data_IF_693383845869
#
_entry.id   IF_693383845869
#
_cell.length_a   1.000
_cell.length_b   1.000
_cell.length_c   1.000
_cell.angle_alpha   90.00
_cell.angle_beta   90.00
_cell.angle_gamma   90.00
#
_symmetry.space_group_name_H-M   'P 1'
#
loop_
_entity.id
_entity.type
_entity.pdbx_description
1 polymer ?
#
# COMPACT_ATOMS: atom_id res chain seq x y z
N UNK A 1 44.68 27.47 1.93
CA UNK A 1 44.97 26.01 2.42
C UNK A 1 44.01 25.52 2.05
N UNK A 2 43.14 24.31 1.38
CA UNK A 2 42.43 23.50 1.57
C UNK A 2 42.69 22.28 2.44
N UNK A 3 41.39 22.49 3.61
CA UNK A 3 41.62 21.83 4.72
C UNK A 3 40.97 20.46 4.02
N UNK A 4 41.89 19.41 4.37
CA UNK A 4 41.08 18.12 3.94
C UNK A 4 40.22 17.60 4.88
N UNK A 5 39.01 17.32 4.29
CA UNK A 5 37.88 16.79 5.06
C UNK A 5 38.33 15.28 6.48
N UNK A 6 38.92 15.04 6.37
CA UNK A 6 39.28 13.66 6.86
C UNK A 6 39.86 14.32 8.45
N UNK A 7 40.45 15.50 7.89
CA UNK A 7 41.33 15.91 9.21
C UNK A 7 40.19 16.74 10.31
N UNK A 8 39.38 17.44 9.54
CA UNK A 8 38.20 18.04 10.32
C UNK A 8 37.63 16.71 11.20
N UNK A 9 36.82 15.49 10.19
CA UNK A 9 36.51 14.45 11.20
C UNK A 9 37.78 13.63 12.32
N UNK A 10 38.48 14.09 11.83
CA UNK A 10 39.85 13.15 13.20
C UNK A 10 39.38 14.34 14.24
N UNK A 11 39.65 15.68 13.93
CA UNK A 11 39.31 16.66 15.45
C UNK A 11 38.25 16.38 15.70
N UNK A 12 37.05 16.33 15.25
CA UNK A 12 35.94 16.47 15.54
C UNK A 12 35.75 14.83 16.69
N UNK A 13 36.14 13.73 16.31
CA UNK A 13 36.19 12.86 16.99
C UNK A 13 37.44 12.55 17.96
N UNK A 14 38.85 13.54 18.06
CA UNK A 14 39.52 13.52 19.07
C UNK A 14 38.90 13.74 20.84
N UNK A 15 37.89 13.62 20.66
CA UNK A 15 36.93 13.64 22.55
C UNK A 15 36.05 12.70 23.12
N UNK A 16 36.44 12.31 23.79
CA UNK A 16 35.53 10.68 24.02
C UNK A 16 34.02 11.45 24.25
N UNK A 17 33.75 12.55 24.51
CA UNK A 17 32.43 12.41 24.80
C UNK A 17 32.05 12.65 23.58
N UNK A 18 32.41 13.23 22.30
CA UNK A 18 31.32 13.51 20.98
C UNK A 18 31.30 12.28 20.86
N UNK A 19 32.14 11.15 20.84
CA UNK A 19 32.26 9.51 20.25
C UNK A 19 31.11 9.17 21.31
N UNK A 20 31.24 9.27 22.25
CA UNK A 20 29.86 8.46 23.08
C UNK A 20 28.42 9.30 22.26
N UNK A 21 28.50 10.84 22.09
CA UNK A 21 27.41 10.89 21.89
C UNK A 21 27.12 10.41 20.12
N UNK A 22 28.00 10.26 19.50
CA UNK A 22 27.86 9.38 18.50
C UNK A 22 27.78 8.14 18.23
N UNK A 23 27.77 7.05 19.08
CA UNK A 23 27.21 6.17 19.77
C UNK A 23 25.75 5.88 19.78
N UNK A 24 25.29 7.46 20.42
CA UNK A 24 23.82 7.28 20.97
C UNK A 24 23.11 7.39 19.50
N UNK A 25 23.77 8.22 18.81
CA UNK A 25 23.17 8.48 17.48
C UNK A 25 23.15 8.07 16.45
N UNK A 26 23.90 7.03 16.05
CA UNK A 26 24.43 6.09 15.58
C UNK A 26 22.47 5.11 15.30
N UNK A 27 22.32 5.10 16.53
CA UNK A 27 21.40 3.86 16.47
C UNK A 27 19.94 4.82 16.97
N UNK A 28 19.89 6.07 17.35
CA UNK A 28 18.98 6.74 17.76
C UNK A 28 18.65 8.03 17.41
N UNK A 29 17.23 8.87 17.64
CA UNK A 29 17.28 9.94 17.17
C UNK A 29 16.69 10.45 18.56
N UNK A 30 17.94 11.59 18.96
CA UNK A 30 17.65 11.81 20.34
C UNK A 30 17.69 13.68 19.91
N UNK A 31 16.58 14.06 20.78
CA UNK A 31 16.48 15.62 21.60
C UNK A 31 18.06 15.89 22.19
N UNK A 32 18.38 17.36 22.46
CA UNK A 32 19.36 17.66 23.41
C UNK A 32 19.22 17.34 24.68
N UNK A 33 18.01 17.58 25.38
CA UNK A 33 17.26 17.12 26.48
C UNK A 33 17.70 15.55 26.90
N UNK A 34 17.52 14.90 26.07
CA UNK A 34 17.74 13.44 26.50
C UNK A 34 19.15 12.86 26.16
N UNK A 35 19.81 13.42 25.02
CA UNK A 35 21.21 13.51 25.47
C UNK A 35 21.74 14.07 26.53
N UNK A 36 21.25 15.07 27.11
CA UNK A 36 21.61 16.10 28.46
C UNK A 36 21.40 14.86 29.55
N UNK A 37 20.58 14.15 29.40
CA UNK A 37 19.89 13.47 30.37
C UNK A 37 21.17 11.52 30.24
N UNK A 38 21.17 11.33 28.69
CA UNK A 38 21.95 10.29 28.92
C UNK A 38 23.40 10.26 29.21
N UNK A 39 24.05 11.22 29.34
CA UNK A 39 25.21 12.02 29.50
C UNK A 39 25.61 12.27 30.49
N UNK A 40 24.62 12.83 31.36
CA UNK A 40 24.49 13.87 32.46
C UNK A 40 25.34 14.76 32.30
N UNK A 41 24.78 15.69 31.52
CA UNK A 41 25.35 17.14 31.47
C UNK A 41 24.60 17.75 30.83
N UNK A 42 24.66 19.72 31.18
CA UNK A 42 24.46 20.44 30.49
C UNK A 42 23.27 20.48 29.70
N UNK A 43 22.60 20.95 29.09
CA UNK A 43 22.07 21.01 27.88
C UNK A 43 22.76 22.27 27.13
N UNK A 44 23.58 23.25 27.66
CA UNK A 44 24.55 24.42 27.02
C UNK A 44 25.81 23.86 26.57
N UNK A 45 25.91 22.82 27.29
CA UNK A 45 26.92 21.85 27.03
C UNK A 45 27.05 21.00 25.36
N UNK A 46 25.99 19.96 26.12
CA UNK A 46 25.59 18.85 25.28
C UNK A 46 25.31 19.72 23.38
N UNK A 47 24.68 20.83 23.65
CA UNK A 47 24.51 21.42 22.34
C UNK A 47 25.34 22.01 21.82
N UNK A 48 26.46 22.68 22.19
CA UNK A 48 27.54 23.17 21.95
C UNK A 48 28.79 21.87 21.24
N UNK A 49 28.70 20.88 21.86
CA UNK A 49 29.07 19.55 21.27
C UNK A 49 28.30 18.89 20.35
N UNK A 50 27.47 19.12 20.08
CA UNK A 50 26.26 18.61 18.86
C UNK A 50 26.58 19.76 17.68
N UNK A 51 26.59 20.76 17.88
CA UNK A 51 26.93 21.66 17.04
C UNK A 51 28.61 21.75 16.50
N UNK A 52 29.33 21.07 16.88
CA UNK A 52 30.78 21.01 16.64
C UNK A 52 30.81 19.52 15.55
N UNK A 53 29.95 18.23 16.05
CA UNK A 53 29.33 17.72 14.99
C UNK A 53 28.57 17.81 14.04
N UNK A 54 27.70 18.35 14.09
CA UNK A 54 26.75 19.25 13.16
C UNK A 54 28.20 20.03 12.03
N UNK A 55 28.62 20.99 12.44
CA UNK A 55 29.37 21.66 11.57
C UNK A 55 30.57 20.50 11.11
N UNK A 56 31.09 19.62 11.19
CA UNK A 56 31.85 18.51 11.07
C UNK A 56 31.30 17.39 9.73
N UNK A 57 29.92 17.59 9.79
CA UNK A 57 28.74 16.57 9.37
C UNK A 57 28.48 14.96 9.81
N UNK A 58 29.26 14.90 11.23
CA UNK A 58 28.76 13.52 11.85
C UNK A 58 26.85 13.75 12.02
N UNK A 59 26.81 14.76 12.14
CA UNK A 59 25.31 14.63 12.86
C UNK A 59 24.30 15.47 12.01
N UNK A 60 23.51 14.94 11.48
CA UNK A 60 22.16 15.57 11.12
C UNK A 60 21.08 15.80 11.67
N UNK A 61 19.95 17.15 12.04
CA UNK A 61 18.78 17.11 12.84
C UNK A 61 17.70 17.44 11.96
N UNK A 62 16.55 16.94 12.39
CA UNK A 62 15.27 17.73 11.82
C UNK A 62 14.12 18.17 12.76
N UNK A 63 13.75 18.59 12.33
CA UNK A 63 12.31 19.82 13.65
C UNK A 63 11.50 18.41 13.75
N UNK A 64 10.91 18.69 15.15
CA UNK A 64 9.96 17.83 16.22
C UNK A 64 9.07 18.51 16.90
N UNK A 65 8.45 19.58 16.21
CA UNK A 65 7.31 20.63 17.19
C UNK A 65 8.63 21.39 17.43
N UNK A 66 8.25 21.66 18.70
CA UNK A 66 9.83 22.58 18.74
C UNK A 66 10.95 22.55 19.17
N UNK A 67 11.15 21.41 19.24
CA UNK A 67 12.27 20.61 19.33
C UNK A 67 13.47 20.42 17.95
N UNK A 68 14.27 19.64 18.35
CA UNK A 68 15.10 19.06 17.44
C UNK A 68 15.70 17.75 17.38
N UNK A 69 15.04 16.82 16.41
CA UNK A 69 16.01 14.96 16.89
C UNK A 69 16.88 15.03 16.34
N UNK A 70 18.24 14.62 16.42
CA UNK A 70 19.63 14.59 15.78
C UNK A 70 20.11 13.23 15.81
N UNK A 71 20.49 12.83 14.80
CA UNK A 71 20.65 11.52 14.50
C UNK A 71 22.00 11.73 13.60
N UNK A 72 23.05 10.18 13.68
CA UNK A 72 23.97 10.54 12.59
C UNK A 72 23.50 9.78 11.40
N UNK A 73 23.92 10.83 10.14
CA UNK A 73 23.64 10.56 8.60
C UNK A 73 23.86 9.09 7.99
N UNK A 74 22.59 8.65 7.48
CA UNK A 74 22.83 7.48 6.59
C UNK A 74 23.96 8.28 5.58
N UNK A 75 25.29 7.37 5.48
CA UNK A 75 26.33 7.48 4.35
C UNK A 75 26.46 5.89 3.93
N UNK A 76 27.56 6.04 2.45
CA UNK A 76 28.21 5.05 1.69
C UNK A 76 28.88 4.30 2.91
N UNK A 77 28.79 3.32 3.19
CA UNK A 77 30.25 2.81 4.24
C UNK A 77 31.44 2.89 3.81
N UNK A 78 31.66 2.80 2.27
CA UNK A 78 32.81 3.09 1.93
C UNK A 78 33.59 4.96 2.08
N UNK A 79 32.68 5.44 2.62
CA UNK A 79 33.11 6.99 3.06
C UNK A 79 33.80 7.27 4.02
N UNK A 80 35.37 8.18 3.84
CA UNK A 80 36.51 7.96 4.89
C UNK A 80 35.66 8.39 6.31
N UNK A 81 35.33 8.95 6.16
CA UNK A 81 34.38 9.21 7.69
C UNK A 81 33.91 8.13 8.27
N UNK A 82 33.09 7.09 7.74
CA UNK A 82 32.47 5.80 8.31
C UNK A 82 33.34 4.66 8.30
N UNK A 83 34.98 4.73 7.42
CA UNK A 83 35.95 3.85 8.10
C UNK A 83 36.71 4.30 9.15
N UNK A 84 36.50 5.75 9.16
CA UNK A 84 37.42 6.30 10.32
C UNK A 84 36.22 5.93 11.94
N UNK A 85 35.18 6.18 12.11
CA UNK A 85 34.27 5.84 12.66
C UNK A 85 33.88 4.68 13.17
N UNK A 86 34.32 3.60 12.29
CA UNK A 86 34.32 2.25 12.66
C UNK A 86 35.37 1.92 13.76
N UNK A 87 36.68 2.43 12.90
CA UNK A 87 38.00 2.04 14.04
C UNK A 87 37.81 2.77 15.56
N UNK A 88 37.29 4.26 15.69
CA UNK A 88 36.86 4.84 16.87
C UNK A 88 35.93 4.65 17.82
N UNK A 89 35.03 3.56 17.32
CA UNK A 89 33.10 3.08 17.58
C UNK A 89 33.78 2.24 18.57
N UNK A 90 34.59 0.85 18.08
CA UNK A 90 35.06 -0.33 18.55
C UNK A 90 36.29 -0.02 19.92
N UNK A 91 36.76 1.20 20.49
CA UNK A 91 37.50 1.07 21.19
C UNK A 91 36.24 2.12 22.19
N UNK A 92 35.56 3.04 22.12
CA UNK A 92 34.73 3.21 22.75
C UNK A 92 33.74 2.92 23.09
N UNK A 93 33.21 2.28 22.64
CA UNK A 93 32.13 1.04 22.56
C UNK A 93 32.37 0.20 24.35
N UNK A 94 33.61 -0.40 24.53
CA UNK A 94 33.39 -0.92 25.20
C UNK A 94 34.29 -0.17 26.49
N UNK A 95 34.07 1.35 27.14
CA UNK A 95 34.69 2.00 27.81
C UNK A 95 33.36 1.63 28.95
N UNK A 96 33.49 1.54 30.56
CA UNK A 96 32.58 2.31 31.74
C UNK A 96 31.78 2.97 31.23
N UNK A 97 32.16 4.32 31.00
CA UNK A 97 31.21 5.37 30.49
C UNK A 97 29.85 5.34 29.75
N UNK A 98 30.90 4.26 28.41
CA UNK A 98 29.81 4.12 27.52
C UNK A 98 28.72 2.99 27.65
N UNK A 99 29.20 2.44 28.74
CA UNK A 99 28.10 1.10 29.47
C UNK A 99 26.52 1.76 30.28
N UNK A 100 26.86 3.02 31.00
CA UNK A 100 26.32 3.49 31.72
C UNK A 100 25.29 4.49 31.20
N UNK A 101 26.29 4.69 29.72
CA UNK A 101 24.91 5.58 28.60
C UNK A 101 24.16 4.85 28.40
N UNK A 102 24.32 3.28 28.09
CA UNK A 102 23.33 2.82 27.34
C UNK A 102 22.30 2.30 28.75
N UNK A 103 23.06 2.63 30.39
CA UNK A 103 21.66 1.79 30.89
C UNK A 103 20.71 3.25 30.63
N UNK A 104 21.11 4.76 31.20
CA UNK A 104 19.94 6.06 31.26
C UNK A 104 19.68 5.61 29.48
N UNK A 105 20.29 5.62 28.53
CA UNK A 105 19.50 5.50 27.31
C UNK A 105 18.05 4.57 27.30
N UNK A 106 18.20 3.48 28.32
CA UNK A 106 16.89 2.46 28.07
C UNK A 106 15.81 3.33 28.89
N UNK A 107 16.67 3.52 30.11
CA UNK A 107 15.11 5.03 30.86
C UNK A 107 14.59 5.45 30.00
N UNK A 108 15.23 6.46 29.43
CA UNK A 108 15.13 7.60 28.05
C UNK A 108 13.98 6.91 27.20
N UNK A 109 14.25 5.85 26.98
CA UNK A 109 13.61 5.39 26.26
C UNK A 109 12.46 4.37 26.74
N UNK A 110 12.14 3.77 27.66
CA UNK A 110 11.15 3.89 28.74
C UNK A 110 9.92 4.52 28.94
N UNK A 111 11.04 5.93 28.96
CA UNK A 111 9.77 7.28 29.37
C UNK A 111 9.06 7.75 27.98
N UNK A 112 9.69 7.50 27.12
CA UNK A 112 9.30 7.49 25.78
C UNK A 112 7.94 6.72 25.39
N UNK A 113 7.89 4.91 25.96
CA UNK A 113 7.22 4.77 25.84
C UNK A 113 6.07 4.84 26.72
N UNK A 114 6.02 4.89 28.14
CA UNK A 114 5.13 5.62 29.09
C UNK A 114 4.52 6.74 28.63
N UNK A 115 4.82 7.58 28.04
CA UNK A 115 4.54 8.71 27.43
C UNK A 115 3.16 8.39 25.97
N UNK A 116 4.06 7.47 25.57
CA UNK A 116 2.73 6.73 24.03
C UNK A 116 1.77 5.98 25.45
N UNK A 117 2.62 4.85 25.95
CA UNK A 117 0.76 4.33 26.80
C UNK A 117 -0.10 5.06 27.06
N UNK A 118 0.83 6.29 28.60
CA UNK A 118 -0.50 7.44 28.76
C UNK A 118 -1.51 7.77 27.87
N UNK A 119 -0.82 8.41 26.59
CA UNK A 119 -2.00 8.87 25.70
C UNK A 119 -3.18 8.06 25.06
N UNK A 120 -2.26 6.96 24.85
CA UNK A 120 -3.37 5.73 24.55
C UNK A 120 -4.71 5.29 25.81
N UNK A 121 -3.95 5.13 26.79
CA UNK A 121 -4.94 4.69 28.27
C UNK A 121 -5.71 6.21 28.05
N UNK A 122 -5.43 7.18 27.76
CA UNK A 122 -6.41 8.34 27.94
C UNK A 122 -7.05 8.38 27.15
N UNK A 123 -6.69 8.84 25.87
CA UNK A 123 -7.00 8.86 24.41
C UNK A 123 -7.71 8.04 23.60
N UNK A 124 -7.95 6.55 24.41
CA UNK A 124 -8.51 5.63 23.42
C UNK A 124 -9.82 6.18 22.64
N UNK A 125 -10.69 6.05 23.62
CA UNK A 125 -11.69 6.69 23.18
C UNK A 125 -11.78 7.96 22.11
N UNK A 126 -10.82 8.61 22.13
CA UNK A 126 -10.72 9.69 20.80
C UNK A 126 -9.97 9.11 19.30
N UNK A 127 -9.23 8.05 20.15
CA UNK A 127 -8.27 7.57 18.58
C UNK A 127 -8.64 7.00 17.14
N UNK A 128 -9.43 6.74 17.20
CA UNK A 128 -10.41 6.69 15.95
C UNK A 128 -10.46 7.82 15.28
N UNK A 129 -11.44 8.66 15.87
CA UNK A 129 -11.28 10.31 15.53
C UNK A 129 -10.38 10.77 15.33
N UNK A 130 -9.06 11.16 16.10
CA UNK A 130 -7.80 11.54 15.68
C UNK A 130 -7.64 11.03 14.45
N UNK A 131 -7.22 9.64 14.46
CA UNK A 131 -6.88 8.81 13.15
C UNK A 131 -7.55 9.33 12.23
N UNK A 132 -8.54 9.55 11.96
CA UNK A 132 -9.39 9.55 10.78
C UNK A 132 -9.23 11.08 10.32
N UNK A 133 -9.18 11.81 11.09
CA UNK A 133 -9.16 13.30 11.17
C UNK A 133 -7.19 13.77 10.05
N UNK A 134 -6.40 12.41 10.97
CA UNK A 134 -4.91 12.93 10.77
C UNK A 134 -4.43 12.26 8.98
N UNK A 135 -5.36 10.82 9.13
CA UNK A 135 -5.26 9.96 8.03
C UNK A 135 -6.26 9.25 6.69
N UNK A 136 -7.44 9.75 7.61
CA UNK A 136 -8.82 9.88 6.30
C UNK A 136 -9.00 8.32 7.13
N UNK A 137 -10.25 8.04 6.19
CA UNK A 137 -10.72 6.68 6.88
C UNK A 137 -10.78 5.75 6.73
N UNK A 138 -10.04 5.69 4.73
CA UNK A 138 -9.26 4.72 3.85
C UNK A 138 -7.94 4.43 3.94
N UNK A 139 -7.16 4.94 4.31
CA UNK A 139 -6.08 4.53 4.19
C UNK A 139 -5.48 3.28 4.38
N UNK A 140 -5.99 2.40 5.49
CA UNK A 140 -5.51 1.22 5.80
C UNK A 140 -6.46 0.16 4.64
N UNK A 141 -7.49 0.66 4.21
CA UNK A 141 -8.13 -0.53 2.84
C UNK A 141 -6.85 -0.19 1.51
N UNK A 142 -6.39 1.27 1.49
CA UNK A 142 -5.54 1.48 0.18
C UNK A 142 -3.98 0.33 0.58
N UNK A 143 -3.33 0.64 1.83
CA UNK A 143 -2.16 -0.28 2.47
C UNK A 143 -1.92 -1.73 2.25
N UNK A 144 -3.68 -2.51 1.82
CA UNK A 144 -4.27 -3.92 1.93
C UNK A 144 -4.11 -3.96 -0.10
N UNK A 145 -3.71 -3.03 -0.15
CA UNK A 145 -3.19 -3.68 -1.78
C UNK A 145 -2.06 -3.45 -2.12
N UNK A 146 -1.00 -3.31 -1.30
CA UNK A 146 0.25 -3.60 -0.78
C UNK A 146 0.81 -5.43 -0.39
N UNK A 147 -0.40 -5.80 -0.47
CA UNK A 147 -0.55 -7.70 -0.83
C UNK A 147 -0.70 -8.58 -2.16
N UNK A 148 -0.74 -6.88 -2.67
CA UNK A 148 -1.04 -7.86 -4.21
C UNK A 148 0.28 -7.60 -5.04
N UNK A 149 0.74 -8.85 -5.75
CA UNK A 149 1.87 -8.83 -5.70
C UNK A 149 2.43 -8.15 -7.41
N UNK A 150 3.78 -6.87 -7.00
CA UNK A 150 4.00 -6.07 -7.83
C UNK A 150 3.78 -5.99 -9.21
N UNK A 151 4.04 -8.04 -9.24
CA UNK A 151 4.21 -8.00 -10.89
C UNK A 151 3.01 -8.56 -11.88
N UNK A 152 1.88 -8.29 -11.11
CA UNK A 152 0.54 -8.79 -11.55
C UNK A 152 0.11 -7.44 -12.71
N UNK A 153 -0.38 -8.09 -14.00
CA UNK A 153 -1.14 -7.21 -15.19
C UNK A 153 -2.87 -7.66 -14.47
N UNK A 154 -3.30 -6.66 -14.01
CA UNK A 154 -4.82 -6.47 -13.43
C UNK A 154 -5.55 -5.57 -14.57
N UNK A 155 -6.69 -6.84 -14.93
CA UNK A 155 -7.84 -6.23 -15.68
C UNK A 155 -9.03 -5.30 -14.84
N UNK A 156 -9.28 -4.36 -15.26
CA UNK A 156 -10.14 -3.37 -14.16
C UNK A 156 -11.19 -3.65 -15.39
N UNK A 157 -12.44 -4.57 -15.66
CA UNK A 157 -13.21 -4.64 -16.43
C UNK A 157 -14.23 -4.03 -16.28
N UNK A 158 -14.98 -2.96 -16.81
CA UNK A 158 -16.29 -2.71 -17.02
C UNK A 158 -15.71 -0.89 -15.98
N UNK A 159 -14.03 -0.63 -16.08
CA UNK A 159 -13.81 0.70 -15.20
C UNK A 159 -14.46 1.85 -14.79
N UNK A 160 -15.57 2.29 -16.00
CA UNK A 160 -15.93 3.14 -15.62
C UNK A 160 -14.97 4.49 -15.79
N UNK A 161 -14.63 5.50 -14.81
CA UNK A 161 -14.28 6.55 -14.70
C UNK A 161 -12.88 6.45 -14.23
N UNK A 162 -12.66 5.01 -13.78
CA UNK A 162 -11.16 4.91 -13.38
C UNK A 162 -10.58 4.53 -12.07
N UNK A 163 -11.69 5.07 -11.12
CA UNK A 163 -11.55 4.74 -9.64
C UNK A 163 -10.69 4.03 -8.85
N UNK A 164 -11.49 2.39 -9.31
CA UNK A 164 -10.33 1.23 -9.17
C UNK A 164 -8.87 1.46 -9.42
N UNK A 165 -9.10 1.27 -10.67
CA UNK A 165 -7.47 1.55 -11.34
C UNK A 165 -6.56 2.58 -11.05
N UNK A 166 -7.02 3.59 -10.72
CA UNK A 166 -6.54 4.67 -9.71
C UNK A 166 -5.57 4.00 -8.40
N UNK A 167 -6.45 3.36 -7.94
CA UNK A 167 -6.13 2.78 -6.60
C UNK A 167 -5.15 1.65 -6.62
N UNK A 168 -5.12 1.18 -7.60
CA UNK A 168 -4.42 -0.37 -7.99
C UNK A 168 -3.01 -0.01 -8.56
N UNK A 169 -2.99 1.22 -9.59
CA UNK A 169 -2.06 1.60 -9.93
C UNK A 169 -0.08 1.82 -9.20
N UNK A 170 -0.61 1.76 -8.18
CA UNK A 170 0.57 2.12 -7.31
C UNK A 170 1.11 0.81 -6.89
N UNK A 171 0.51 0.00 -7.20
CA UNK A 171 0.93 -1.77 -6.48
C UNK A 171 1.16 -2.98 -7.37
N UNK A 172 1.27 -2.75 -8.40
CA UNK A 172 0.81 -3.42 -9.53
C UNK A 172 1.65 -3.05 -10.84
N UNK A 173 2.17 -4.05 -12.07
CA UNK A 173 3.02 -3.99 -12.63
C UNK A 173 2.43 -3.02 -14.17
N UNK A 174 1.19 -3.62 -13.86
CA UNK A 174 0.09 -2.54 -15.08
C UNK A 174 -1.51 -3.23 -14.67
N UNK A 175 -2.10 -2.12 -14.69
CA UNK A 175 -3.63 -2.25 -15.40
C UNK A 175 -4.00 -2.27 -16.27
N UNK A 176 -4.89 -3.22 -16.98
CA UNK A 176 -5.74 -2.90 -18.58
C UNK A 176 -7.31 -2.17 -18.11
N UNK A 177 -7.48 -1.10 -17.69
CA UNK A 177 -8.99 -1.14 -17.65
C UNK A 177 -9.62 -0.92 -19.11
N UNK A 178 -10.64 -1.73 -19.22
CA UNK A 178 -12.13 -2.22 -20.36
C UNK A 178 -13.02 -1.53 -19.73
N UNK A 179 -13.50 -0.11 -20.52
CA UNK A 179 -15.30 0.03 -20.81
C UNK A 179 -15.79 0.16 -21.90
N UNK A 180 -17.13 0.19 -22.29
CA UNK A 180 -17.78 0.43 -23.37
C UNK A 180 -17.99 1.91 -23.61
N UNK A 181 -18.42 2.34 -22.55
CA UNK A 181 -18.57 3.88 -22.56
C UNK A 181 -17.48 5.06 -23.26
N UNK A 182 -17.29 5.37 -23.69
CA UNK A 182 -16.30 6.65 -24.71
C UNK A 182 -16.33 7.91 -23.49
N UNK A 183 -17.40 8.31 -22.67
CA UNK A 183 -17.61 9.28 -22.42
C UNK A 183 -17.02 8.86 -20.59
N UNK A 184 -16.92 7.63 -20.11
CA UNK A 184 -16.99 6.98 -19.07
C UNK A 184 -15.24 6.75 -19.33
N UNK A 185 -14.23 6.90 -20.52
CA UNK A 185 -13.20 6.33 -21.04
C UNK A 185 -12.48 7.96 -20.38
N UNK A 186 -13.36 9.03 -21.02
CA UNK A 186 -12.91 10.29 -21.07
C UNK A 186 -12.40 11.05 -19.86
N UNK A 187 -13.20 10.34 -18.62
CA UNK A 187 -13.09 11.13 -17.21
C UNK A 187 -11.91 9.86 -16.97
N UNK A 188 -11.97 8.40 -17.39
CA UNK A 188 -10.91 7.74 -16.20
C UNK A 188 -9.91 8.51 -17.22
N UNK A 189 -9.31 8.66 -18.06
CA UNK A 189 -8.59 9.18 -18.96
C UNK A 189 -7.51 10.90 -18.28
N UNK A 190 -8.29 11.60 -17.65
CA UNK A 190 -8.17 12.99 -17.03
C UNK A 190 -7.62 12.05 -15.93
N UNK A 191 -8.40 11.64 -14.96
CA UNK A 191 -7.89 10.25 -13.69
C UNK A 191 -6.67 10.12 -13.69
N UNK A 192 -6.25 9.21 -14.89
CA UNK A 192 -5.29 8.30 -14.85
C UNK A 192 -4.49 8.75 -15.65
N UNK A 193 -3.75 9.68 -16.33
CA UNK A 193 -2.69 10.51 -16.88
C UNK A 193 -1.34 10.80 -15.91
N UNK A 194 -1.76 10.46 -14.65
CA UNK A 194 -0.18 10.63 -13.63
C UNK A 194 0.21 9.30 -14.05
N UNK A 195 -0.10 8.25 -14.83
CA UNK A 195 0.18 6.52 -14.06
C UNK A 195 0.22 6.34 -15.56
N UNK A 196 1.72 5.81 -15.75
CA UNK A 196 2.38 5.18 -17.12
C UNK A 196 1.94 3.72 -17.05
N UNK A 197 1.67 3.03 -16.34
CA UNK A 197 1.40 1.73 -16.02
C UNK A 197 -0.16 1.29 -16.27
N UNK A 198 -1.17 2.26 -16.44
CA UNK A 198 -2.16 2.12 -16.74
C UNK A 198 -2.77 2.00 -18.52
N UNK A 199 -3.41 1.18 -18.80
CA UNK A 199 -3.64 1.45 -20.22
C UNK A 199 -5.06 0.93 -20.45
N UNK A 200 -5.29 2.21 -20.89
CA UNK A 200 -7.73 2.51 -21.42
C UNK A 200 -7.44 1.98 -22.65
N UNK A 201 -8.43 0.78 -22.86
CA UNK A 201 -8.83 -0.13 -23.70
C UNK A 201 -10.29 0.18 -23.65
N UNK A 202 -11.26 0.53 -25.10
CA UNK A 202 -12.90 0.38 -25.10
C UNK A 202 -12.73 -0.70 -25.50
N UNK A 203 -14.16 -1.18 -25.33
CA UNK A 203 -14.33 -2.79 -25.40
C UNK A 203 -15.84 -3.22 -24.84
N UNK A 204 -16.54 -3.80 -25.14
CA UNK A 204 -17.67 -5.01 -24.95
C UNK A 204 -17.22 -5.89 -24.02
N UNK A 205 -17.73 -6.30 -22.78
CA UNK A 205 -17.01 -7.18 -21.50
C UNK A 205 -17.24 -8.65 -22.42
N UNK A 206 -18.62 -8.66 -22.44
CA UNK A 206 -18.93 -10.23 -23.90
C UNK A 206 -18.17 -10.46 -24.82
N UNK A 207 -16.95 -9.13 -24.79
CA UNK A 207 -16.08 -9.37 -26.62
C UNK A 207 -14.91 -8.75 -25.76
N UNK A 208 -14.03 -9.12 -24.99
CA UNK A 208 -13.09 -8.46 -24.72
C UNK A 208 -12.05 -8.07 -25.49
N UNK A 209 -11.28 -7.04 -25.40
CA UNK A 209 -9.91 -6.63 -26.39
C UNK A 209 -9.11 -7.41 -25.54
N UNK A 210 -8.63 -7.95 -25.13
CA UNK A 210 -7.52 -8.66 -24.49
C UNK A 210 -7.15 -10.35 -25.21
N UNK A 211 -6.02 -10.45 -25.01
CA UNK A 211 -5.31 -11.66 -25.86
C UNK A 211 -5.51 -12.76 -24.33
N UNK A 212 -5.80 -14.20 -24.61
CA UNK A 212 -5.62 -15.14 -23.88
C UNK A 212 -4.41 -15.36 -22.98
N UNK A 213 -4.90 -15.64 -21.89
CA UNK A 213 -4.19 -15.38 -20.76
C UNK A 213 -3.14 -14.56 -20.42
N UNK A 214 -3.69 -13.21 -20.95
CA UNK A 214 -3.21 -12.16 -20.54
C UNK A 214 -2.91 -11.67 -19.20
N UNK A 215 -3.93 -11.99 -18.91
CA UNK A 215 -4.24 -11.20 -16.87
C UNK A 215 -3.51 -12.12 -16.11
N UNK A 216 -3.07 -11.75 -14.66
CA UNK A 216 -2.84 -12.12 -13.54
C UNK A 216 -4.34 -12.43 -12.35
N UNK A 217 -4.87 -11.22 -12.76
CA UNK A 217 -6.08 -10.99 -12.03
C UNK A 217 -7.02 -10.19 -12.85
N UNK A 218 -8.22 -10.68 -12.66
CA UNK A 218 -9.36 -9.07 -12.51
C UNK A 218 -10.33 -8.69 -12.04
N UNK A 219 -10.84 -7.73 -12.55
CA UNK A 219 -12.09 -7.38 -11.34
C UNK A 219 -13.43 -6.53 -11.93
N UNK A 220 -14.83 -7.37 -11.91
CA UNK A 220 -15.71 -6.63 -12.40
C UNK A 220 -16.76 -5.68 -10.92
N UNK A 221 -16.47 -4.47 -11.05
CA UNK A 221 -17.02 -4.06 -9.88
C UNK A 221 -18.11 -3.13 -9.93
N UNK A 222 -19.26 -3.49 -9.60
CA UNK A 222 -20.85 -2.67 -10.28
C UNK A 222 -21.08 -2.86 -11.34
N UNK A 223 -20.55 -3.53 -12.37
CA UNK A 223 -20.54 -4.38 -13.48
C UNK A 223 -22.17 -4.77 -14.28
N UNK A 224 -21.59 -6.16 -13.52
CA UNK A 224 -22.81 -7.39 -14.13
C UNK A 224 -23.95 -7.09 -13.88
N UNK A 225 -24.88 -6.31 -13.14
CA UNK A 225 -26.03 -5.88 -13.33
C UNK A 225 -26.75 -5.20 -14.65
N UNK A 226 -25.68 -4.39 -15.19
CA UNK A 226 -25.71 -3.48 -16.68
C UNK A 226 -25.29 -4.75 -17.56
N UNK A 227 -25.00 -5.64 -17.76
CA UNK A 227 -24.77 -6.72 -19.03
C UNK A 227 -26.18 -7.25 -18.91
N UNK A 228 -26.52 -7.34 -20.66
CA UNK A 228 -27.30 -8.46 -21.00
C UNK A 228 -27.00 -10.34 -20.52
N UNK A 229 -26.09 -10.49 -20.84
CA UNK A 229 -25.35 -11.49 -20.56
C UNK A 229 -24.18 -11.72 -19.77
N UNK A 230 -24.62 -11.75 -18.49
CA UNK A 230 -22.75 -11.69 -17.53
C UNK A 230 -22.66 -13.44 -17.48
N UNK A 231 -23.18 -14.50 -18.43
CA UNK A 231 -22.05 -15.79 -17.90
C UNK A 231 -21.19 -15.45 -19.31
N UNK A 232 -21.56 -14.88 -20.47
CA UNK A 232 -20.78 -14.54 -21.88
C UNK A 232 -19.69 -13.66 -21.28
N UNK A 233 -19.66 -12.19 -20.64
CA UNK A 233 -18.82 -11.50 -19.67
C UNK A 233 -18.05 -12.31 -18.81
N UNK A 234 -18.34 -13.32 -17.82
CA UNK A 234 -17.39 -14.11 -16.97
C UNK A 234 -16.55 -14.94 -18.16
N UNK A 235 -17.35 -15.75 -18.90
CA UNK A 235 -16.22 -16.73 -19.63
C UNK A 235 -15.55 -15.98 -20.32
N UNK A 236 -15.30 -15.25 -21.10
CA UNK A 236 -14.64 -13.91 -21.57
C UNK A 236 -13.67 -13.57 -20.36
N UNK A 237 -13.42 -12.93 -19.52
CA UNK A 237 -12.50 -12.86 -18.36
C UNK A 237 -11.99 -14.57 -18.33
N UNK A 238 -12.32 -15.22 -18.30
CA UNK A 238 -12.38 -16.55 -17.63
C UNK A 238 -10.93 -17.08 -18.96
N UNK A 239 -11.42 -16.49 -20.11
CA UNK A 239 -9.86 -16.40 -21.70
C UNK A 239 -9.00 -15.88 -21.06
N UNK A 240 -9.22 -14.58 -20.69
CA UNK A 240 -8.19 -13.38 -20.49
C UNK A 240 -7.64 -13.90 -19.50
N UNK A 241 -7.61 -14.34 -18.56
CA UNK A 241 -7.08 -15.27 -16.82
C UNK A 241 -6.43 -15.75 -17.73
N UNK A 242 -5.56 -16.25 -17.48
CA UNK A 242 -3.97 -17.10 -17.03
C UNK A 242 -4.48 -18.06 -16.16
N UNK A 243 -4.22 -19.91 -16.49
CA UNK A 243 -4.41 -20.36 -15.38
C UNK A 243 -4.12 -20.22 -14.05
N UNK A 244 -4.78 -20.59 -12.69
CA UNK A 244 -4.67 -19.61 -11.44
C UNK A 244 -4.99 -18.67 -10.98
N UNK A 245 -4.92 -17.40 -12.06
CA UNK A 245 -5.55 -16.18 -12.04
C UNK A 245 -6.74 -15.91 -11.42
N UNK A 246 -6.88 -14.94 -10.72
CA UNK A 246 -8.28 -14.65 -9.58
C UNK A 246 -9.08 -13.63 -10.46
N UNK A 247 -10.61 -14.17 -10.17
CA UNK A 247 -10.96 -12.86 -10.36
C UNK A 247 -11.62 -12.53 -9.39
N UNK A 248 -12.09 -11.26 -9.17
CA UNK A 248 -13.50 -10.54 -8.17
C UNK A 248 -14.46 -9.82 -9.01
N UNK A 249 -15.41 -10.38 -8.10
CA UNK A 249 -16.80 -9.60 -8.43
C UNK A 249 -17.16 -9.06 -7.29
N UNK A 250 -17.62 -7.87 -7.09
CA UNK A 250 -18.18 -7.11 -6.10
C UNK A 250 -19.59 -6.49 -7.35
N UNK A 251 -20.72 -7.04 -6.28
CA UNK A 251 -22.25 -6.22 -7.05
C UNK A 251 -23.26 -6.19 -6.08
N UNK A 252 -24.66 -6.05 -6.49
CA UNK A 252 -25.43 -5.91 -5.36
C UNK A 252 -26.35 -7.31 -5.07
N UNK A 253 -26.67 -7.96 -3.25
CA UNK A 253 -27.29 -8.81 -3.54
C UNK A 253 -28.88 -8.45 -4.05
N UNK A 254 -29.43 -9.25 -4.07
CA UNK A 254 -31.08 -9.28 -4.72
C UNK A 254 -31.79 -8.33 -4.59
N UNK A 255 -32.14 -7.24 -5.11
CA UNK A 255 -33.03 -6.20 -3.98
C UNK A 255 -34.28 -5.84 -4.97
N UNK A 256 -34.99 -4.98 -4.61
CA UNK A 256 -36.38 -5.04 -5.19
C UNK A 256 -36.41 -3.49 -5.94
N UNK A 257 -35.78 -2.46 -5.49
CA UNK A 257 -35.54 -0.71 -5.92
C UNK A 257 -36.01 -1.33 -7.96
N UNK A 258 -36.82 -0.84 -8.02
CA UNK A 258 -37.23 -0.98 -9.15
C UNK A 258 -36.90 0.26 -9.87
N UNK A 259 -36.59 1.64 -9.09
CA UNK A 259 -36.31 3.11 -9.49
C UNK A 259 -35.34 2.78 -10.35
N UNK A 260 -34.01 2.14 -9.93
CA UNK A 260 -32.87 1.62 -10.52
C UNK A 260 -32.96 1.30 -11.85
N UNK A 261 -33.40 0.40 -12.44
CA UNK A 261 -33.41 0.06 -14.27
C UNK A 261 -34.02 1.87 -14.78
N UNK A 262 -34.84 2.00 -14.05
CA UNK A 262 -35.78 3.73 -14.61
C UNK A 262 -34.34 4.70 -14.77
N UNK A 263 -33.51 4.97 -13.85
CA UNK A 263 -32.83 5.79 -13.43
C UNK A 263 -30.95 5.50 -14.10
N UNK A 264 -30.49 4.22 -13.47
CA UNK A 264 -29.26 3.56 -13.76
C UNK A 264 -29.38 2.54 -14.96
N UNK A 265 -30.66 2.00 -15.57
CA UNK A 265 -30.42 1.46 -16.55
C UNK A 265 -30.19 0.13 -16.30
N UNK A 266 -30.76 -0.24 -14.88
CA UNK A 266 -30.32 -1.68 -14.50
C UNK A 266 -30.88 -2.74 -15.19
N UNK A 267 -30.07 -3.82 -15.59
CA UNK A 267 -30.55 -5.14 -16.43
C UNK A 267 -31.35 -6.22 -15.14
N UNK A 268 -30.29 -6.55 -14.10
CA UNK A 268 -30.08 -7.37 -13.25
C UNK A 268 -30.76 -6.47 -11.87
N UNK A 269 -31.68 -7.27 -11.09
CA UNK A 269 -31.57 -6.32 -9.36
C UNK A 269 -31.44 -7.22 -8.65
N UNK A 270 -29.56 -7.17 -8.76
CA UNK A 270 -28.73 -8.66 -7.63
C UNK A 270 -28.22 -9.44 -8.29
N UNK A 271 -27.99 -10.22 -7.61
CA UNK A 271 -27.53 -11.56 -7.83
C UNK A 271 -27.14 -12.61 -6.63
N UNK A 272 -27.60 -13.03 -6.39
CA UNK A 272 -28.03 -14.63 -5.26
C UNK A 272 -26.76 -15.25 -5.52
N UNK A 273 -26.04 -16.00 -3.97
CA UNK A 273 -25.13 -16.63 -4.48
C UNK A 273 -24.84 -17.94 -5.34
N UNK A 274 -26.03 -18.17 -5.70
CA UNK A 274 -26.11 -20.11 -6.46
C UNK A 274 -26.34 -18.92 -7.98
N UNK A 275 -26.93 -18.27 -8.42
CA UNK A 275 -26.35 -17.75 -9.46
C UNK A 275 -25.08 -17.43 -9.49
N UNK A 276 -24.21 -16.53 -9.20
CA UNK A 276 -22.54 -16.11 -9.36
C UNK A 276 -22.28 -17.81 -9.18
N UNK A 277 -22.48 -18.68 -8.06
CA UNK A 277 -21.29 -19.81 -8.54
C UNK A 277 -21.07 -20.70 -9.23
N UNK A 278 -22.85 -20.53 -9.72
CA UNK A 278 -23.41 -21.03 -11.43
C UNK A 278 -22.17 -20.67 -12.28
N UNK A 279 -22.58 -19.22 -12.21
CA UNK A 279 -21.81 -18.18 -13.83
C UNK A 279 -19.86 -18.60 -13.09
N UNK A 280 -19.74 -18.96 -12.01
CA UNK A 280 -18.29 -19.49 -12.04
C UNK A 280 -18.06 -20.71 -12.35
N UNK A 281 -19.22 -21.92 -11.98
CA UNK A 281 -18.76 -23.28 -12.95
C UNK A 281 -18.75 -23.21 -14.13
N UNK A 282 -19.59 -22.54 -14.87
CA UNK A 282 -19.72 -22.49 -16.50
C UNK A 282 -18.89 -22.08 -17.30
N UNK A 283 -18.18 -21.09 -16.36
CA UNK A 283 -16.71 -20.66 -16.78
C UNK A 283 -15.45 -21.15 -16.47
N UNK A 284 -15.44 -22.17 -15.54
CA UNK A 284 -14.44 -23.20 -15.48
C UNK A 284 -13.76 -22.40 -14.28
N UNK A 285 -14.31 -21.96 -13.28
CA UNK A 285 -13.90 -20.83 -12.12
C UNK A 285 -14.10 -22.19 -10.96
N UNK A 286 -12.44 -22.10 -10.16
CA UNK A 286 -12.81 -23.06 -9.02
C UNK A 286 -12.11 -22.33 -7.71
N UNK A 287 -12.06 -22.87 -6.40
CA UNK A 287 -11.81 -22.59 -5.25
C UNK A 287 -12.98 -20.76 -5.07
N UNK A 288 -13.72 -20.73 -5.12
CA UNK A 288 -15.10 -20.13 -4.77
C UNK A 288 -15.08 -19.48 -3.65
N UNK A 289 -15.26 -18.18 -3.85
CA UNK A 289 -15.38 -17.62 -1.65
C UNK A 289 -16.76 -16.50 -2.68
N UNK A 290 -17.79 -16.69 -1.49
CA UNK A 290 -18.72 -15.62 -1.44
C UNK A 290 -18.73 -15.09 -0.23
N UNK A 291 -18.63 -13.76 0.15
CA UNK A 291 -18.75 -12.74 0.95
C UNK A 291 -19.53 -11.61 0.83
N UNK A 292 -20.97 -11.63 1.89
CA UNK A 292 -21.67 -10.34 2.05
C UNK A 292 -20.60 -9.37 2.59
N UNK A 293 -20.99 -8.04 2.34
CA UNK A 293 -20.01 -7.20 2.50
C UNK A 293 -21.01 -6.12 3.62
N UNK A 294 -19.75 -5.50 4.59
CA UNK A 294 -20.20 -5.11 5.61
C UNK A 294 -21.19 -3.69 4.98
N UNK A 295 -21.85 -3.54 5.51
CA UNK A 295 -22.97 -2.17 4.81
C UNK A 295 -22.31 -1.07 5.40
N UNK A 296 -21.44 0.24 4.64
CA UNK A 296 -21.35 0.91 5.01
C UNK A 296 -23.13 2.24 5.70
N UNK A 297 -22.45 2.45 6.97
CA UNK A 297 -24.00 3.47 7.51
C UNK A 297 -24.30 4.46 6.65
N UNK A 298 -23.34 5.08 5.77
CA UNK A 298 -23.55 6.31 4.98
C UNK A 298 -24.02 6.05 3.65
N UNK A 299 -24.15 4.62 3.00
CA UNK A 299 -24.48 4.11 2.17
C UNK A 299 -26.55 4.11 2.01
N UNK A 300 -27.07 4.62 1.18
CA UNK A 300 -28.11 4.13 0.75
C UNK A 300 -28.30 3.51 -0.46
N UNK A 301 -27.88 2.53 -0.66
CA UNK A 301 -27.76 1.50 -1.67
C UNK A 301 -28.29 -0.28 -1.39
N UNK A 302 -28.08 -0.89 -2.13
CA UNK A 302 -28.28 -2.35 -1.83
C UNK A 302 -27.05 -3.26 -1.32
N UNK A 303 -27.31 -4.02 -0.17
CA UNK A 303 -26.01 -4.49 0.49
C UNK A 303 -25.36 -5.17 -0.88
N UNK A 304 -23.78 -5.35 -0.70
CA UNK A 304 -22.98 -5.56 -1.91
C UNK A 304 -22.33 -6.81 -1.44
N UNK A 305 -22.23 -7.72 -2.20
CA UNK A 305 -21.33 -8.66 -1.91
C UNK A 305 -19.63 -8.77 -2.61
N UNK A 306 -19.13 -9.49 -2.14
CA UNK A 306 -17.47 -9.82 -2.93
C UNK A 306 -17.68 -11.12 -3.41
N UNK A 307 -17.74 -11.37 -4.69
CA UNK A 307 -17.01 -13.17 -4.81
C UNK A 307 -15.64 -13.15 -5.94
N UNK A 308 -15.18 -14.03 -5.08
CA UNK A 308 -13.65 -14.64 -5.52
C UNK A 308 -13.41 -15.87 -5.88
N UNK A 309 -12.86 -15.86 -7.44
CA UNK A 309 -12.65 -17.78 -7.48
C UNK A 309 -11.23 -17.66 -8.56
N UNK A 310 -11.23 -18.73 -8.75
CA UNK A 310 -9.67 -18.74 -9.52
C UNK A 310 -9.86 -20.13 -10.59
N UNK A 311 -9.15 -19.44 -12.28
CA UNK A 311 -9.56 -19.52 -13.32
C UNK A 311 -8.78 -21.29 -13.21
N UNK A 312 -9.49 -22.31 -13.39
CA UNK A 312 -8.96 -23.97 -13.27
C UNK A 312 -8.06 -23.77 -14.18
N UNK A 313 -7.11 -24.71 -14.36
CA UNK A 313 -6.28 -25.10 -15.47
C UNK A 313 -6.82 -25.58 -16.71
N UNK A 314 -7.92 -26.45 -16.98
CA UNK A 314 -8.82 -26.60 -18.13
C UNK A 314 -9.46 -25.52 -18.29
N UNK A 315 -9.65 -24.66 -19.81
CA UNK A 315 -11.25 -24.18 -20.51
C UNK A 315 -12.04 -26.05 -20.70
N UNK A 316 -12.92 -25.31 -20.24
CA UNK A 316 -14.10 -26.31 -20.71
C UNK A 316 -13.86 -26.02 -21.96
N UNK A 317 -13.76 -27.00 -22.84
CA UNK A 317 -13.84 -27.12 -24.05
C UNK A 317 -15.34 -26.67 -25.06
N UNK A 318 -14.96 -25.18 -25.88
CA UNK A 318 -15.90 -25.34 -26.50
C UNK A 318 -16.94 -26.11 -27.10
N UNK A 319 -18.37 -26.20 -27.06
CA UNK A 319 -19.24 -27.11 -27.68
C UNK A 319 -18.96 -27.31 -28.39
N UNK A 320 -18.27 -28.72 -29.25
CA UNK A 320 -18.28 -29.08 -30.88
C UNK A 320 -19.51 -28.56 -31.62
N UNK A 321 -19.76 -27.43 -32.79
CA UNK A 321 -20.81 -27.59 -33.02
C UNK A 321 -21.23 -28.97 -33.76
N UNK A 322 -22.73 -29.43 -33.38
CA UNK A 322 -23.73 -30.45 -33.83
C UNK A 322 -23.76 -30.13 -35.19
N UNK A 323 -23.15 -31.88 -35.37
CA UNK A 323 -22.85 -32.01 -36.96
C UNK A 323 -24.60 -32.13 -37.28
N UNK A 324 -24.85 -31.60 -38.45
CA UNK A 324 -25.94 -31.47 -38.87
C UNK A 324 -26.16 -32.24 -39.90
N UNK A 325 -27.02 -33.69 -39.66
CA UNK A 325 -27.49 -34.45 -40.29
C UNK A 325 -28.36 -34.03 -40.89
N UNK A 326 -27.42 -34.07 -42.35
CA UNK A 326 -28.72 -33.90 -43.64
C UNK A 326 -29.59 -35.34 -43.60
N UNK A 327 -30.95 -35.41 -43.74
CA UNK A 327 -31.62 -36.68 -44.31
C UNK A 327 -31.88 -36.15 -46.07
N UNK A 328 -30.94 -37.08 -46.42
CA UNK A 328 -31.58 -37.59 -48.22
C UNK A 328 -32.59 -38.62 -48.02
#
# INVERSE_FOLDING_TARGET
MEKLAILEHMSALADGLRGRMLLLLEAYELTVSELSAVLQLPQSSTSRQLKTLSDAGWVVSRPDGTRRLYRMPASDEQAPSRQLWRLAREQIATTPATREDRRRLRSVLAARRDRSRTFFETGAAQWDRVRDELFGTRFFLFGLLGLLDPDWIIGDLGCGSGTLSEALAPFVRRVVAVDDSEAMLGEARERLDRFDNVELRRGALESLPLDDASLDAATLVLVLHHLPDPDEAVREVARALRPGGRLLIVDMLPHDRQEYRQQMGHVWMGFSVEQIERTFDDAGFTEKRFLELPADPAAKGPTLFAATAVRGARLLNRREPVPTTNPG
#
